data_IF_930931431445
#
_entry.id   IF_930931431445
#
_cell.length_a   1.000
_cell.length_b   1.000
_cell.length_c   1.000
_cell.angle_alpha   90.00
_cell.angle_beta   90.00
_cell.angle_gamma   90.00
#
_symmetry.space_group_name_H-M   'P 1'
#
loop_
_entity.id
_entity.type
_entity.pdbx_description
1 polymer ?
#
# COMPACT_ATOMS: atom_id res chain seq x y z
N UNK A 1 16.22 -4.92 25.20
CA UNK A 1 16.36 -3.93 23.94
C UNK A 1 14.72 -4.03 23.39
N UNK A 2 14.00 -3.85 23.54
CA UNK A 2 12.56 -4.21 22.19
C UNK A 2 11.61 -2.97 22.00
N UNK A 3 11.50 -2.05 22.57
CA UNK A 3 10.28 -0.97 22.44
C UNK A 3 10.13 0.14 21.32
N UNK A 4 11.70 0.95 21.60
CA UNK A 4 11.58 1.47 20.67
C UNK A 4 11.83 1.11 18.77
N UNK A 5 12.03 -0.02 18.95
CA UNK A 5 11.91 -0.59 17.46
C UNK A 5 10.49 -0.93 16.78
N UNK A 6 9.60 -1.58 17.61
CA UNK A 6 7.94 -1.36 17.63
C UNK A 6 7.46 -0.29 17.50
N UNK A 7 7.56 0.76 18.47
CA UNK A 7 7.27 2.28 18.17
C UNK A 7 7.42 2.58 16.88
N UNK A 8 8.53 2.60 16.11
CA UNK A 8 8.81 3.18 14.89
C UNK A 8 8.61 2.96 13.87
N UNK A 9 8.64 1.59 14.02
CA UNK A 9 7.30 0.42 12.89
C UNK A 9 6.32 0.98 12.94
N UNK A 10 5.37 1.00 14.00
CA UNK A 10 4.03 1.83 13.70
C UNK A 10 4.26 2.70 13.17
N UNK A 11 4.41 4.16 13.09
CA UNK A 11 4.92 5.51 13.09
C UNK A 11 4.92 5.15 11.61
N UNK A 12 5.60 4.29 11.26
CA UNK A 12 5.85 4.07 9.19
C UNK A 12 4.78 3.27 9.01
N UNK A 13 4.04 2.43 9.56
CA UNK A 13 3.14 1.91 8.96
C UNK A 13 1.80 2.88 8.88
N UNK A 14 1.54 3.53 10.04
CA UNK A 14 0.77 4.73 9.73
C UNK A 14 0.81 6.17 8.76
N UNK A 15 2.50 6.62 8.78
CA UNK A 15 2.74 7.43 7.80
C UNK A 15 2.52 6.56 6.55
N UNK A 16 2.55 5.80 5.69
CA UNK A 16 2.24 5.12 4.42
C UNK A 16 0.78 5.30 4.43
N UNK A 17 -0.23 4.61 5.73
CA UNK A 17 -1.77 4.40 5.55
C UNK A 17 -1.54 6.23 5.42
N UNK A 18 -0.93 7.01 5.46
CA UNK A 18 -1.72 8.71 5.08
C UNK A 18 -1.27 8.83 4.00
N UNK A 19 -0.38 8.11 3.20
CA UNK A 19 0.37 8.29 2.36
C UNK A 19 1.63 9.46 2.58
N UNK A 20 2.08 9.18 3.32
CA UNK A 20 3.21 10.22 3.82
C UNK A 20 4.31 8.75 4.23
N UNK A 21 6.00 9.82 3.81
CA UNK A 21 7.02 9.00 4.53
C UNK A 21 6.91 8.98 5.85
N UNK A 22 7.58 7.77 6.78
CA UNK A 22 7.46 7.66 7.89
C UNK A 22 8.88 8.85 8.26
N UNK A 23 8.40 9.05 9.25
CA UNK A 23 9.35 9.93 10.46
C UNK A 23 11.11 9.21 9.74
N UNK A 24 11.86 10.19 9.90
CA UNK A 24 13.04 9.76 10.30
C UNK A 24 13.84 9.30 8.80
N UNK A 25 12.51 8.98 7.47
CA UNK A 25 12.96 8.16 6.27
C UNK A 25 13.81 9.10 5.61
N UNK A 26 14.84 9.10 5.17
CA UNK A 26 15.42 9.78 4.21
C UNK A 26 14.26 9.64 2.54
N UNK A 27 14.11 10.89 2.26
CA UNK A 27 13.09 10.77 1.02
C UNK A 27 13.70 9.98 -0.28
N UNK A 28 15.51 10.63 -0.47
CA UNK A 28 16.09 9.80 -0.99
C UNK A 28 16.13 8.72 -0.85
N UNK A 29 16.44 7.74 -0.12
CA UNK A 29 16.39 6.54 -0.13
C UNK A 29 14.86 6.01 -0.59
N UNK A 30 13.98 6.47 -0.89
CA UNK A 30 12.61 6.24 -1.39
C UNK A 30 12.48 6.75 -2.94
N UNK A 31 13.49 6.96 -3.81
CA UNK A 31 13.71 7.82 -4.57
C UNK A 31 12.32 8.13 -5.54
N UNK A 32 11.16 6.78 -5.94
CA UNK A 32 9.88 7.11 -7.11
C UNK A 32 9.40 6.52 -6.31
N UNK A 33 8.74 6.63 -4.87
CA UNK A 33 7.49 6.80 -4.69
C UNK A 33 6.92 7.95 -4.52
N UNK A 34 5.59 8.11 -4.72
CA UNK A 34 4.69 9.39 -5.29
C UNK A 34 3.67 9.56 -4.03
N UNK A 35 3.85 10.96 -3.20
CA UNK A 35 3.00 11.03 -2.38
C UNK A 35 1.98 12.38 -3.10
N UNK A 36 2.33 12.77 -4.36
CA UNK A 36 1.66 14.39 -4.52
C UNK A 36 -0.19 13.95 -4.83
N UNK A 37 -0.96 14.57 -4.97
CA UNK A 37 -2.44 14.91 -4.81
C UNK A 37 -2.90 14.15 -4.93
N UNK A 38 -2.16 13.51 -6.17
CA UNK A 38 -3.48 12.49 -7.17
C UNK A 38 -2.58 11.22 -6.16
N UNK A 39 -1.81 10.74 -5.93
CA UNK A 39 -1.61 9.86 -5.25
C UNK A 39 -2.07 9.42 -3.85
N UNK A 40 -2.24 10.35 -3.49
CA UNK A 40 -2.52 10.67 -1.85
C UNK A 40 -4.25 10.22 -1.99
N UNK A 41 -4.90 11.28 -2.84
CA UNK A 41 -5.99 11.06 -3.24
C UNK A 41 -6.64 9.51 -3.62
N UNK A 42 -5.65 8.71 -4.83
CA UNK A 42 -6.02 7.49 -4.95
C UNK A 42 -6.19 6.52 -3.76
N UNK A 43 -4.72 6.95 -3.22
CA UNK A 43 -4.52 5.97 -1.83
C UNK A 43 -5.72 6.14 -0.66
N UNK A 44 -6.41 6.95 -0.41
CA UNK A 44 -7.25 7.39 0.74
C UNK A 44 -8.67 6.89 0.24
N UNK A 45 -8.84 6.93 -1.50
CA UNK A 45 -10.15 6.19 -2.28
C UNK A 45 -10.09 4.69 -2.14
N UNK A 46 -9.01 4.20 -2.23
CA UNK A 46 -8.77 2.33 -1.89
C UNK A 46 -9.10 2.25 -0.45
N UNK A 47 -8.47 2.84 0.12
CA UNK A 47 -8.63 2.43 1.30
C UNK A 47 -10.31 2.26 2.44
N UNK A 48 -11.03 3.35 2.09
CA UNK A 48 -12.20 3.58 2.23
C UNK A 48 -13.18 2.35 1.06
N UNK A 49 -12.60 2.13 -0.19
CA UNK A 49 -13.20 0.99 -0.84
C UNK A 49 -13.52 -0.19 -0.27
N UNK A 50 -11.84 -0.79 0.22
CA UNK A 50 -11.40 -2.07 0.14
C UNK A 50 -11.37 -2.57 2.21
N UNK A 51 -11.13 -1.20 3.26
CA UNK A 51 -11.00 -1.36 4.17
C UNK A 51 -11.97 -2.29 4.73
N UNK A 52 -13.06 -2.16 4.82
CA UNK A 52 -14.50 -3.35 5.23
C UNK A 52 -14.05 -4.73 5.17
N UNK A 53 -13.56 -4.98 3.46
CA UNK A 53 -13.34 -5.59 3.31
C UNK A 53 -12.24 -7.00 3.65
N UNK A 54 -11.04 -6.61 4.22
CA UNK A 54 -9.80 -6.78 4.29
C UNK A 54 -10.44 -7.63 6.00
N UNK A 55 -9.63 -8.64 6.42
CA UNK A 55 -9.86 -9.37 7.28
C UNK A 55 -8.91 -8.48 8.51
N UNK A 56 -9.98 -8.59 10.08
CA UNK A 56 -9.14 -8.37 10.99
C UNK A 56 -8.29 -8.51 11.32
N UNK A 57 -7.38 -9.46 11.10
CA UNK A 57 -5.96 -9.62 11.32
C UNK A 57 -5.07 -9.96 9.68
N UNK A 58 -5.13 -8.62 9.43
CA UNK A 58 -5.01 -8.90 7.48
C UNK A 58 -4.29 -7.40 7.30
N UNK A 59 -3.98 -7.21 6.35
CA UNK A 59 -3.41 -5.59 5.54
C UNK A 59 -3.32 -6.38 4.72
N UNK A 60 -4.41 -5.60 3.67
CA UNK A 60 -3.97 -5.61 2.37
C UNK A 60 -3.15 -4.62 1.98
N UNK A 61 -1.89 -4.98 0.85
CA UNK A 61 -0.76 -3.82 0.40
C UNK A 61 -1.54 -4.20 -1.19
N UNK A 62 -1.04 -2.79 -1.59
CA UNK A 62 -1.52 -2.35 -3.23
C UNK A 62 -0.45 -1.53 -3.46
N UNK A 63 0.35 -2.03 -4.31
CA UNK A 63 1.23 -0.98 -5.71
C UNK A 63 0.95 -0.93 -6.57
N UNK A 64 0.68 0.52 -6.94
CA UNK A 64 0.39 1.12 -8.68
C UNK A 64 1.24 2.13 -9.21
N UNK A 65 1.93 1.55 -10.06
CA UNK A 65 2.74 2.55 -11.32
C UNK A 65 2.11 3.80 -11.58
N UNK A 66 2.84 4.86 -11.16
CA UNK A 66 2.97 6.28 -12.08
C UNK A 66 2.77 5.86 -13.52
N UNK A 67 2.34 7.04 -14.60
CA UNK A 67 1.12 8.26 -14.19
C UNK A 67 -0.21 7.39 -13.98
N UNK A 68 -0.91 7.92 -12.93
CA UNK A 68 -2.23 7.61 -12.86
C UNK A 68 -2.74 8.86 -12.97
N UNK A 69 -3.36 8.46 -14.93
CA UNK A 69 -4.17 9.19 -15.45
C UNK A 69 -6.07 9.49 -15.23
N UNK A 70 -6.39 8.14 -14.60
CA UNK A 70 -7.83 7.89 -14.16
C UNK A 70 -8.03 7.67 -13.34
N UNK A 71 -7.65 8.42 -12.03
CA UNK A 71 -8.13 8.13 -10.91
C UNK A 71 -8.82 7.18 -10.57
N UNK A 72 -10.03 8.02 -10.32
CA UNK A 72 -11.66 7.17 -10.06
C UNK A 72 -11.99 6.38 -10.86
N UNK A 73 -11.86 6.14 -12.02
CA UNK A 73 -11.89 4.15 -12.93
C UNK A 73 -11.22 3.61 -12.37
N UNK A 74 -9.85 3.96 -12.64
CA UNK A 74 -8.71 2.94 -11.60
C UNK A 74 -8.95 2.80 -10.09
N UNK A 75 -9.87 3.40 -9.16
CA UNK A 75 -10.00 2.98 -7.99
C UNK A 75 -10.98 2.07 -8.25
N UNK A 76 -12.01 2.57 -8.85
CA UNK A 76 -13.57 1.55 -9.11
C UNK A 76 -13.24 -0.10 -9.61
N UNK A 77 -12.20 0.15 -10.96
CA UNK A 77 -12.04 -1.34 -11.74
C UNK A 77 -11.10 -1.44 -10.35
N UNK A 78 -10.00 -1.21 -9.49
CA UNK A 78 -9.49 -2.04 -8.64
C UNK A 78 -10.92 -2.28 -7.48
N UNK A 79 -11.69 -2.05 -7.12
CA UNK A 79 -12.28 -2.27 -5.98
C UNK A 79 -13.41 -3.55 -6.76
N UNK A 80 -13.88 -3.34 -8.32
CA UNK A 80 -14.31 -4.11 -8.88
C UNK A 80 -13.47 -6.19 -8.90
N UNK A 81 -12.32 -5.54 -9.50
CA UNK A 81 -11.55 -7.07 -9.73
C UNK A 81 -10.85 -7.46 -8.29
N UNK A 82 -10.80 -6.62 -6.72
CA UNK A 82 -10.49 -7.38 -5.55
C UNK A 82 -11.70 -7.26 -4.91
N UNK A 83 -12.82 -7.91 -5.45
CA UNK A 83 -14.27 -8.06 -5.17
C UNK A 83 -14.35 -8.94 -3.74
N UNK A 84 -15.11 -9.10 -2.98
CA UNK A 84 -15.17 -10.02 -1.87
C UNK A 84 -15.51 -11.72 -3.04
N UNK A 85 -14.99 -12.87 -2.62
CA UNK A 85 -13.75 -12.53 -1.66
C UNK A 85 -12.30 -11.84 -1.83
N UNK A 86 -11.89 -11.28 -1.21
CA UNK A 86 -10.36 -10.67 -1.39
C UNK A 86 -9.71 -12.02 -1.90
N UNK A 87 -9.00 -11.23 -2.74
CA UNK A 87 -7.68 -12.73 -3.32
C UNK A 87 -6.89 -12.44 -2.54
N UNK A 88 -5.87 -13.76 -2.65
CA UNK A 88 -4.95 -13.34 -1.87
C UNK A 88 -3.72 -12.66 -2.08
N UNK A 89 -3.43 -13.07 -3.72
CA UNK A 89 -2.54 -11.98 -4.58
C UNK A 89 -3.38 -11.53 -5.66
N UNK A 90 -3.06 -10.29 -5.95
CA UNK A 90 -3.42 -9.93 -7.52
C UNK A 90 -1.84 -9.48 -7.96
N UNK A 91 -1.80 -8.94 -9.74
CA UNK A 91 -0.87 -8.51 -10.40
C UNK A 91 -1.61 -8.57 -11.85
N UNK A 92 -1.69 -7.45 -12.47
CA UNK A 92 -2.63 -7.12 -13.72
C UNK A 92 -2.30 -5.48 -13.93
N UNK A 93 -3.05 -5.50 -15.12
CA UNK A 93 -3.18 -4.18 -15.58
C UNK A 93 -4.80 -3.21 -15.57
N UNK A 94 -4.56 -2.43 -14.61
CA UNK A 94 -5.88 -1.75 -14.24
C UNK A 94 -6.02 0.01 -15.15
N UNK A 95 -6.55 0.26 -15.66
CA UNK A 95 -6.85 1.56 -16.18
C UNK A 95 -4.87 2.20 -17.01
N UNK A 96 -4.58 1.36 -17.48
CA UNK A 96 -3.14 1.38 -18.15
C UNK A 96 -2.28 1.32 -16.61
N UNK A 97 -2.30 1.46 -15.59
CA UNK A 97 -1.19 0.94 -14.09
C UNK A 97 -1.33 -0.37 -14.12
N UNK A 98 0.05 -0.84 -13.84
CA UNK A 98 0.50 -1.95 -13.32
C UNK A 98 -0.13 -1.98 -11.85
N UNK A 99 -0.87 -3.20 -11.38
CA UNK A 99 -1.24 -2.93 -10.10
C UNK A 99 -0.91 -4.46 -9.13
N UNK A 100 -0.18 -4.03 -8.54
CA UNK A 100 0.28 -5.41 -7.43
C UNK A 100 -0.55 -5.44 -6.11
N UNK A 101 -1.09 -6.60 -5.58
CA UNK A 101 -1.89 -6.57 -4.25
C UNK A 101 -1.37 -7.92 -3.90
N UNK A 102 -1.50 -7.62 -2.29
CA UNK A 102 -0.98 -8.82 -1.58
C UNK A 102 -1.52 -8.50 0.01
N UNK A 103 -2.39 -9.82 0.35
CA UNK A 103 -2.77 -9.79 1.58
C UNK A 103 -1.47 -10.36 2.77
N UNK A 104 -0.95 -9.70 3.51
CA UNK A 104 -0.14 -9.96 4.62
C UNK A 104 -1.00 -10.50 5.94
N UNK A 105 -0.55 -11.27 6.75
CA UNK A 105 -1.07 -11.84 7.55
C UNK A 105 -0.01 -10.13 9.17
N UNK A 106 -1.14 -9.63 9.74
CA UNK A 106 -0.74 -8.92 10.62
C UNK A 106 -1.55 -9.17 11.81
N UNK A 107 -0.65 -9.68 13.29
CA UNK A 107 -0.94 -10.06 14.17
C UNK A 107 -1.46 -8.45 15.18
N UNK A 108 -0.92 -7.41 14.70
CA UNK A 108 -0.78 -6.20 15.51
C UNK A 108 -2.03 -5.33 15.84
N UNK A 109 -2.78 -5.68 16.92
CA UNK A 109 -3.65 -4.62 16.84
C UNK A 109 -3.65 -3.18 16.56
N UNK A 110 -4.69 -2.64 15.42
CA UNK A 110 -4.58 -1.37 15.30
C UNK A 110 -3.86 -1.09 13.34
N UNK A 111 -3.23 -2.19 13.27
CA UNK A 111 -3.11 -2.18 11.99
C UNK A 111 -3.74 -1.55 10.51
N UNK A 112 -2.95 -0.63 9.72
CA UNK A 112 -4.08 0.16 8.87
C UNK A 112 -4.44 -1.24 7.55
N UNK A 113 -5.69 -1.61 7.58
CA UNK A 113 -6.38 -2.51 6.99
C UNK A 113 -5.58 -2.87 5.78
N UNK A 114 -5.80 -0.92 4.84
CA UNK A 114 -5.16 -1.10 3.70
C UNK A 114 -3.65 0.28 3.29
N UNK A 115 -2.53 -0.62 3.03
CA UNK A 115 -1.31 0.00 2.20
C UNK A 115 -1.40 0.44 1.33
N UNK A 116 -1.53 1.18 0.28
CA UNK A 116 -1.09 1.87 -0.85
C UNK A 116 0.13 2.32 -1.39
N UNK A 117 0.65 2.07 -2.49
CA UNK A 117 2.07 2.57 -3.03
C UNK A 117 1.98 3.19 -4.04
N UNK A 118 1.98 4.49 -4.37
CA UNK A 118 1.93 4.64 -5.63
C UNK A 118 3.60 5.08 -6.43
N UNK A 119 4.27 4.42 -7.48
CA UNK A 119 5.76 4.61 -7.65
C UNK A 119 5.51 4.93 -9.47
N UNK A 120 6.88 5.35 -9.60
CA UNK A 120 6.85 5.49 -11.19
C UNK A 120 7.73 3.65 -11.97
N UNK A 121 7.68 3.51 -12.74
CA UNK A 121 7.54 2.24 -13.73
C UNK A 121 9.00 1.94 -14.03
N UNK A 122 9.74 1.01 -12.97
CA UNK A 122 11.20 0.30 -13.81
C UNK A 122 11.66 -0.46 -12.91
N UNK A 123 12.94 -1.42 -12.98
CA UNK A 123 12.46 -2.50 -13.16
C UNK A 123 12.88 -3.41 -12.12
N UNK A 124 12.47 -2.95 -10.52
CA UNK A 124 12.25 -3.71 -9.26
C UNK A 124 11.26 -3.04 -8.32
N UNK A 125 10.09 -3.85 -8.77
CA UNK A 125 8.76 -4.05 -8.14
C UNK A 125 8.71 -4.38 -7.14
N UNK A 126 9.60 -5.80 -6.85
CA UNK A 126 9.86 -6.59 -6.48
C UNK A 126 10.76 -5.90 -4.75
N UNK A 127 11.10 -4.85 -5.16
CA UNK A 127 11.41 -4.42 -3.66
C UNK A 127 10.77 -3.71 -2.54
N UNK A 128 9.60 -2.88 -2.94
CA UNK A 128 8.53 -2.32 -2.10
C UNK A 128 8.00 -3.69 -1.37
N UNK A 129 7.20 -3.95 -1.74
CA UNK A 129 6.57 -5.97 -1.31
C UNK A 129 7.36 -5.85 -0.26
N UNK A 130 8.94 -6.75 -0.45
CA UNK A 130 9.18 -7.09 -0.22
C UNK A 130 10.07 -6.37 1.13
N UNK A 131 10.31 -4.99 0.66
CA UNK A 131 10.67 -4.04 2.25
C UNK A 131 9.46 -3.85 3.28
N UNK A 132 8.15 -4.21 2.78
CA UNK A 132 6.99 -4.18 3.59
C UNK A 132 6.50 -5.07 3.86
N UNK A 133 7.28 -6.34 3.70
CA UNK A 133 7.06 -8.10 3.90
C UNK A 133 8.10 -8.17 5.25
N UNK A 134 9.56 -7.28 5.07
CA UNK A 134 10.16 -7.65 5.48
C UNK A 134 9.95 -6.65 7.57
N UNK A 135 8.71 -5.26 6.86
CA UNK A 135 8.32 -4.72 7.86
C UNK A 135 7.14 -4.71 8.49
N UNK A 136 6.65 -6.32 8.07
CA UNK A 136 5.87 -6.70 8.40
C UNK A 136 5.17 -8.20 9.04
N UNK A 137 6.77 -8.82 8.63
CA UNK A 137 7.19 -10.20 8.99
C UNK A 137 8.47 -9.84 10.03
N UNK A 138 7.04 -10.04 11.27
CA UNK A 138 7.41 -11.10 12.72
C UNK A 138 6.27 -10.68 13.65
#
# INVERSE_FOLDING_TARGET
MPERRRRNRWAALEAFAQGRLPPGTDPRSLPRLRFDRVAQRLSRSLQAALGESVPKAGTLVITVTAPIRLPARTVAQIGTRLGQPLPPAFDGIVCGNRVRVRMLSCRARGAPRVIVFVHNPQPSVRGLLALVEAWLGD
#
